data_IF_935077199106
#
_entry.id   IF_935077199106
#
_cell.length_a   1.000
_cell.length_b   1.000
_cell.length_c   1.000
_cell.angle_alpha   90.00
_cell.angle_beta   90.00
_cell.angle_gamma   90.00
#
_symmetry.space_group_name_H-M   'P 1'
#
loop_
_entity.id
_entity.type
_entity.pdbx_description
1 polymer ?
#
# COMPACT_ATOMS: atom_id res chain seq x y z
N UNK A 1 -33.67 7.35 -5.22
CA UNK A 1 -32.74 6.23 -4.66
C UNK A 1 -31.15 6.71 -5.32
N UNK A 2 -30.06 7.40 -5.08
CA UNK A 2 -29.13 8.03 -5.04
C UNK A 2 -28.37 6.61 -6.23
N UNK A 3 -28.46 6.20 -7.51
CA UNK A 3 -27.51 5.40 -7.64
C UNK A 3 -25.94 4.78 -7.44
N UNK A 4 -26.36 3.83 -6.37
CA UNK A 4 -25.20 3.66 -5.56
C UNK A 4 -24.05 2.65 -6.35
N UNK A 5 -23.30 2.95 -7.03
CA UNK A 5 -22.31 1.95 -7.87
C UNK A 5 -21.29 1.17 -6.76
N UNK A 6 -22.09 0.20 -6.25
CA UNK A 6 -21.54 -1.34 -5.19
C UNK A 6 -20.30 -1.62 -6.06
N UNK A 7 -20.52 -2.16 -7.18
CA UNK A 7 -20.00 -2.92 -8.16
C UNK A 7 -17.99 -1.60 -8.50
N UNK A 8 -18.36 -0.79 -8.50
CA UNK A 8 -17.22 0.45 -8.62
C UNK A 8 -16.33 0.54 -6.79
N UNK A 9 -16.57 0.07 -5.93
CA UNK A 9 -16.41 -0.44 -4.66
C UNK A 9 -15.18 -1.44 -4.53
N UNK A 10 -15.40 -2.38 -5.52
CA UNK A 10 -14.37 -3.55 -6.24
C UNK A 10 -13.38 -2.84 -7.10
N UNK A 11 -13.90 -2.28 -7.83
CA UNK A 11 -12.68 -1.79 -9.61
C UNK A 11 -12.10 -0.27 -8.58
N UNK A 12 -12.48 0.10 -7.68
CA UNK A 12 -11.87 1.32 -6.88
C UNK A 12 -10.24 0.69 -6.38
N UNK A 13 -9.14 1.46 -6.73
CA UNK A 13 -8.07 1.59 -6.77
C UNK A 13 -7.41 0.69 -5.08
N UNK A 14 -8.24 1.64 -4.35
CA UNK A 14 -8.30 1.25 -2.94
C UNK A 14 -7.69 -0.52 -2.48
N UNK A 15 -8.38 -1.30 -3.20
CA UNK A 15 -8.59 -2.53 -3.50
C UNK A 15 -7.59 -3.56 -3.44
N UNK A 16 -5.68 -3.26 -3.50
CA UNK A 16 -5.00 -4.49 -4.15
C UNK A 16 -4.29 -4.24 -2.87
N UNK A 17 -4.22 -3.57 -1.24
CA UNK A 17 -3.94 -3.80 0.00
C UNK A 17 -4.77 -4.52 0.85
N UNK A 18 -5.97 -4.67 1.08
CA UNK A 18 -6.96 -4.89 1.81
C UNK A 18 -8.43 -5.40 0.66
N UNK A 19 -8.05 -6.62 0.00
CA UNK A 19 -9.42 -7.27 -0.89
C UNK A 19 -10.60 -7.49 0.03
N UNK A 20 -10.29 -8.37 1.09
CA UNK A 20 -11.49 -8.80 2.01
C UNK A 20 -12.12 -7.53 2.65
N UNK A 21 -12.09 -6.46 2.55
CA UNK A 21 -12.39 -5.09 3.31
C UNK A 21 -13.26 -5.04 2.09
N UNK A 22 -12.98 -4.81 0.87
CA UNK A 22 -13.66 -4.22 -0.27
C UNK A 22 -14.80 -4.91 -0.70
N UNK A 23 -14.37 -6.26 -0.57
CA UNK A 23 -15.22 -7.78 -1.09
C UNK A 23 -16.52 -7.49 -0.03
N UNK A 24 -16.44 -7.45 1.27
CA UNK A 24 -17.65 -7.51 2.22
C UNK A 24 -18.10 -5.79 2.21
N UNK A 25 -17.54 -5.23 1.38
CA UNK A 25 -18.03 -3.62 1.52
C UNK A 25 -19.15 -3.46 0.37
N UNK A 26 -18.73 -4.01 -0.76
CA UNK A 26 -19.18 -4.36 -1.97
C UNK A 26 -20.53 -5.07 -1.71
N UNK A 27 -20.54 -6.43 -1.12
CA UNK A 27 -21.81 -7.17 -0.42
C UNK A 27 -22.25 -6.62 0.60
N UNK A 28 -21.92 -5.86 1.21
CA UNK A 28 -23.12 -5.48 2.06
C UNK A 28 -23.79 -4.20 1.16
N UNK A 29 -23.28 -3.20 0.40
CA UNK A 29 -23.79 -2.36 -0.97
C UNK A 29 -24.67 -2.98 -1.06
N UNK A 30 -24.68 -4.18 -1.43
CA UNK A 30 -25.45 -4.50 -2.57
C UNK A 30 -26.52 -5.10 -1.85
N UNK A 31 -26.21 -5.63 -0.06
CA UNK A 31 -27.52 -6.05 0.63
C UNK A 31 -28.32 -5.24 0.88
N UNK A 32 -27.75 -3.78 0.92
CA UNK A 32 -28.28 -2.76 1.50
C UNK A 32 -29.30 -2.20 0.35
N UNK A 33 -28.96 -2.43 -0.84
CA UNK A 33 -29.59 -1.69 -2.13
C UNK A 33 -30.59 -2.82 -2.84
N UNK A 34 -30.73 -4.24 -2.56
CA UNK A 34 -31.82 -5.12 -2.77
C UNK A 34 -32.41 -4.90 -1.61
N UNK A 35 -32.39 -5.25 -0.54
CA UNK A 35 -32.54 -5.48 0.93
C UNK A 35 -33.02 -7.32 0.85
N UNK A 36 -32.46 -8.02 0.08
CA UNK A 36 -32.65 -9.80 0.09
C UNK A 36 -32.21 -10.68 0.77
N UNK A 37 -32.47 -11.37 1.13
CA UNK A 37 -31.57 -12.28 2.30
C UNK A 37 -30.65 -12.96 2.01
N UNK A 38 -30.50 -13.06 0.95
CA UNK A 38 -29.27 -14.01 -0.02
C UNK A 38 -27.91 -13.31 0.12
N UNK A 39 -28.30 -11.65 -0.17
CA UNK A 39 -27.02 -10.96 -0.35
C UNK A 39 -26.76 -10.24 1.16
N UNK A 40 -27.69 -10.39 1.90
CA UNK A 40 -27.52 -10.37 3.46
C UNK A 40 -26.29 -11.71 4.09
N UNK A 41 -26.79 -12.48 3.89
CA UNK A 41 -26.11 -13.92 3.88
C UNK A 41 -24.53 -13.84 3.22
N UNK A 42 -24.57 -13.58 1.79
CA UNK A 42 -23.35 -13.10 0.99
C UNK A 42 -22.03 -12.29 1.98
N UNK A 43 -23.03 -10.84 1.87
CA UNK A 43 -22.57 -10.20 2.97
C UNK A 43 -21.75 -10.52 4.49
N UNK A 44 -22.78 -11.14 5.11
CA UNK A 44 -21.84 -12.03 6.74
C UNK A 44 -21.19 -12.88 6.09
N UNK A 45 -21.14 -13.50 5.33
CA UNK A 45 -19.96 -14.83 4.70
C UNK A 45 -18.73 -13.56 4.96
N UNK A 46 -18.51 -12.93 3.55
CA UNK A 46 -17.27 -11.84 2.91
C UNK A 46 -16.89 -11.46 4.62
N UNK A 47 -17.58 -10.91 5.27
CA UNK A 47 -17.44 -10.26 6.44
C UNK A 47 -16.63 -10.41 7.26
N UNK A 48 -16.83 -12.04 7.74
CA UNK A 48 -16.02 -13.06 7.87
C UNK A 48 -15.12 -13.07 7.65
N UNK A 49 -14.67 -13.05 6.22
CA UNK A 49 -13.24 -13.34 5.86
C UNK A 49 -12.11 -12.32 5.97
N UNK A 50 -12.12 -11.03 6.63
CA UNK A 50 -11.87 -9.49 6.98
C UNK A 50 -11.22 -9.99 8.57
N UNK A 51 -10.09 -10.81 8.18
CA UNK A 51 -9.11 -10.78 9.84
C UNK A 51 -8.07 -9.54 9.45
N UNK A 52 -7.66 -9.71 10.89
CA UNK A 52 -7.17 -8.12 11.73
C UNK A 52 -6.27 -7.66 10.86
N UNK A 53 -6.63 -5.91 10.31
CA UNK A 53 -6.30 -5.22 10.41
C UNK A 53 -5.36 -4.52 11.27
N UNK A 54 -4.01 -4.21 10.41
CA UNK A 54 -3.24 -3.38 11.53
C UNK A 54 -3.83 -1.90 12.05
N UNK A 55 -3.18 -1.37 13.24
CA UNK A 55 -3.79 -0.16 13.64
C UNK A 55 -3.71 1.24 13.26
N UNK A 56 -2.96 1.60 12.23
CA UNK A 56 -2.24 2.07 11.06
C UNK A 56 -3.61 2.47 9.73
N UNK A 57 -4.88 1.13 10.11
CA UNK A 57 -5.47 1.06 9.11
C UNK A 57 -6.28 1.68 9.08
N UNK A 58 -6.95 3.07 9.98
CA UNK A 58 -7.81 3.28 10.64
C UNK A 58 -9.30 3.19 9.65
N UNK A 59 -9.27 4.00 8.54
CA UNK A 59 -10.27 3.54 7.66
C UNK A 59 -10.69 2.32 7.22
N UNK A 60 -10.33 1.15 6.95
CA UNK A 60 -10.67 0.09 6.93
C UNK A 60 -10.66 -0.72 7.97
N UNK A 61 -10.76 -0.32 9.31
CA UNK A 61 -10.83 -0.44 10.76
C UNK A 61 -12.32 0.05 10.72
N UNK A 62 -12.38 1.34 10.83
CA UNK A 62 -13.71 1.47 10.29
C UNK A 62 -14.75 1.38 9.39
N UNK A 63 -14.10 1.25 8.58
CA UNK A 63 -15.74 0.27 6.60
C UNK A 63 -16.05 -1.05 7.78
N UNK A 64 -14.67 -1.66 8.54
CA UNK A 64 -15.22 -2.95 8.49
C UNK A 64 -16.15 -3.11 9.80
N UNK A 65 -16.17 -1.81 10.84
CA UNK A 65 -16.79 -1.78 12.18
C UNK A 65 -18.16 -1.16 11.61
N UNK A 66 -18.18 -0.67 10.58
CA UNK A 66 -19.44 0.13 10.10
C UNK A 66 -20.25 -0.89 9.37
N UNK A 67 -19.55 -1.95 8.52
CA UNK A 67 -20.35 -2.73 8.08
C UNK A 67 -20.91 -4.11 9.33
N UNK A 68 -20.21 -4.12 9.91
CA UNK A 68 -20.42 -5.34 10.98
C UNK A 68 -21.75 -4.90 12.00
N UNK A 69 -21.64 -3.65 12.28
CA UNK A 69 -22.92 -3.24 12.69
C UNK A 69 -24.10 -3.00 11.61
N UNK A 70 -23.87 -2.76 10.53
CA UNK A 70 -25.34 -3.32 9.30
C UNK A 70 -25.63 -4.36 9.38
N UNK A 71 -25.12 -5.34 9.55
CA UNK A 71 -25.09 -6.91 9.07
C UNK A 71 -25.65 -7.30 10.90
N UNK A 72 -25.42 -6.47 11.96
CA UNK A 72 -26.01 -6.81 12.78
C UNK A 72 -27.34 -6.54 12.99
N UNK A 73 -27.12 -4.99 13.02
CA UNK A 73 -28.61 -4.09 12.83
C UNK A 73 -29.40 -4.84 12.28
N UNK A 74 -29.02 -5.55 11.03
CA UNK A 74 -30.15 -6.27 10.18
C UNK A 74 -30.34 -7.40 10.32
N UNK A 75 -29.92 -8.48 11.26
CA UNK A 75 -29.86 -9.64 11.87
C UNK A 75 -30.71 -9.83 13.09
N UNK A 76 -30.75 -8.69 14.13
CA UNK A 76 -31.66 -8.18 15.28
C UNK A 76 -33.29 -7.87 14.45
N UNK A 77 -33.05 -7.06 13.42
CA UNK A 77 -34.01 -6.20 12.80
C UNK A 77 -34.06 -6.95 11.36
N UNK A 78 -35.06 -7.54 11.44
CA UNK A 78 -34.89 -8.74 9.64
C UNK A 78 -36.64 -7.70 9.31
N UNK A 79 -35.96 -6.95 8.19
CA UNK A 79 -37.17 -6.37 7.44
C UNK A 79 -36.90 -4.77 7.35
N UNK A 80 -36.07 -4.00 8.53
CA UNK A 80 -35.64 -2.97 8.93
C UNK A 80 -34.89 -2.32 7.96
N UNK A 81 -35.11 -1.26 7.59
CA UNK A 81 -34.63 -0.55 6.00
C UNK A 81 -34.13 0.60 6.82
N UNK A 82 -32.11 0.20 6.72
CA UNK A 82 -31.02 1.09 7.18
C UNK A 82 -30.97 2.21 6.46
N UNK A 83 -31.08 3.14 7.38
CA UNK A 83 -30.87 4.56 6.66
C UNK A 83 -28.97 4.87 6.87
N UNK A 84 -28.65 5.23 6.17
CA UNK A 84 -27.27 6.10 5.93
C UNK A 84 -26.88 6.92 6.54
N UNK A 85 -26.45 7.42 7.73
CA UNK A 85 -26.06 8.94 7.75
C UNK A 85 -24.80 9.16 7.58
N UNK A 86 -24.65 10.18 6.63
CA UNK A 86 -23.55 10.24 6.16
C UNK A 86 -22.57 11.43 6.99
N UNK A 87 -23.61 12.33 8.07
CA UNK A 87 -23.15 13.09 8.75
C UNK A 87 -21.99 12.89 9.41
N UNK A 88 -21.04 13.11 9.81
CA UNK A 88 -19.60 13.14 10.32
C UNK A 88 -18.89 11.43 9.93
N UNK A 89 -19.46 11.25 8.40
CA UNK A 89 -18.53 10.03 8.19
C UNK A 89 -17.02 10.07 8.25
N UNK A 90 -16.36 9.78 8.71
CA UNK A 90 -14.57 9.63 8.27
C UNK A 90 -13.75 10.75 8.85
N UNK A 91 -14.80 11.56 10.33
CA UNK A 91 -14.57 12.78 11.24
C UNK A 91 -12.98 11.59 12.12
N UNK A 92 -13.28 10.43 12.50
CA UNK A 92 -12.54 9.14 13.64
C UNK A 92 -11.87 9.31 12.82
N UNK A 93 -11.40 9.05 11.45
CA UNK A 93 -9.57 9.02 10.77
C UNK A 93 -9.77 10.18 9.87
N UNK A 94 -8.68 10.70 9.84
CA UNK A 94 -8.02 12.00 9.76
C UNK A 94 -7.25 11.70 7.85
N UNK A 95 -8.53 12.55 7.40
CA UNK A 95 -7.87 12.45 6.14
C UNK A 95 -6.99 13.45 5.75
N UNK A 96 -5.42 12.87 5.82
CA UNK A 96 -4.04 13.98 6.11
C UNK A 96 -3.01 13.52 5.40
N UNK A 97 -2.47 14.20 4.37
CA UNK A 97 -1.00 14.05 4.19
C UNK A 97 -0.03 13.54 5.04
N UNK A 98 0.37 12.51 5.01
CA UNK A 98 1.67 12.32 6.63
C UNK A 98 3.11 12.13 5.55
N UNK A 99 3.13 12.15 5.05
CA UNK A 99 4.50 11.76 4.35
C UNK A 99 4.55 11.72 2.72
N UNK A 100 5.78 11.46 2.02
CA UNK A 100 6.36 10.99 0.92
C UNK A 100 6.93 9.94 0.75
N UNK A 101 7.07 9.42 -0.01
CA UNK A 101 7.72 8.44 -0.52
C UNK A 101 8.46 8.70 -1.99
N UNK A 102 9.79 8.59 -1.95
CA UNK A 102 10.73 8.70 -3.01
C UNK A 102 10.77 7.47 -3.45
N UNK A 103 10.03 7.22 -5.16
CA UNK A 103 10.12 6.00 -5.86
C UNK A 103 11.43 5.52 -6.80
N UNK A 104 11.79 6.29 -6.71
CA UNK A 104 13.04 6.16 -8.02
C UNK A 104 14.18 7.19 -7.66
N UNK A 105 15.45 6.66 -7.98
CA UNK A 105 16.74 7.60 -7.60
C UNK A 105 17.52 7.12 -6.56
N UNK A 106 18.56 7.61 -6.65
CA UNK A 106 19.51 6.98 -5.23
C UNK A 106 18.66 7.10 -3.74
N UNK A 107 17.71 8.20 -3.61
CA UNK A 107 17.38 8.31 -2.30
C UNK A 107 15.74 7.21 -2.38
N UNK A 108 15.61 6.35 -3.13
CA UNK A 108 14.08 5.84 -3.10
C UNK A 108 13.75 5.06 -1.74
N UNK A 109 13.38 5.00 -1.26
CA UNK A 109 12.63 4.29 0.09
C UNK A 109 13.40 4.95 1.28
N UNK A 110 14.01 6.20 1.08
CA UNK A 110 14.82 6.58 2.13
C UNK A 110 13.75 7.50 3.56
N UNK A 111 14.08 7.28 4.73
CA UNK A 111 12.80 7.84 5.41
C UNK A 111 12.79 9.76 5.36
N UNK A 112 13.86 9.94 5.06
CA UNK A 112 13.44 11.16 4.49
C UNK A 112 13.67 11.38 3.08
N UNK A 113 12.10 11.80 2.81
CA UNK A 113 12.47 12.07 1.43
C UNK A 113 13.11 13.21 0.65
N UNK A 114 14.10 12.44 0.12
CA UNK A 114 15.14 13.24 -0.66
C UNK A 114 15.10 13.12 -2.28
N UNK A 115 15.27 14.08 -3.12
CA UNK A 115 15.33 14.04 -4.50
C UNK A 115 16.57 14.67 -4.97
N UNK A 116 16.83 15.05 -6.17
CA UNK A 116 18.02 15.47 -6.80
C UNK A 116 17.43 17.12 -6.81
N UNK A 117 18.28 18.25 -6.79
CA UNK A 117 17.85 19.13 -7.35
C UNK A 117 17.83 19.53 -8.76
N UNK A 118 17.90 19.03 -9.78
CA UNK A 118 17.44 18.80 -11.11
C UNK A 118 15.95 18.89 -10.98
N UNK A 119 15.26 18.04 -10.13
CA UNK A 119 13.84 17.73 -10.25
C UNK A 119 13.74 16.74 -11.16
N UNK A 120 12.33 16.19 -11.55
CA UNK A 120 11.96 14.90 -12.26
C UNK A 120 11.95 13.48 -11.69
N UNK A 121 12.20 13.47 -10.40
CA UNK A 121 12.44 12.56 -9.53
C UNK A 121 10.84 11.94 -9.21
N UNK A 122 10.14 10.78 -8.76
CA UNK A 122 9.16 10.51 -9.07
C UNK A 122 8.43 10.53 -7.31
N UNK A 123 8.18 10.71 -6.96
CA UNK A 123 7.24 10.80 -5.25
C UNK A 123 5.92 10.63 -5.28
N UNK A 124 5.66 9.54 -4.50
CA UNK A 124 4.35 9.26 -4.12
C UNK A 124 4.15 10.07 -2.95
N UNK A 125 2.58 10.75 -2.90
CA UNK A 125 1.79 11.06 -1.51
C UNK A 125 1.79 9.74 -0.53
N UNK A 126 1.94 10.29 0.45
CA UNK A 126 1.39 8.75 1.86
C UNK A 126 0.56 9.82 2.68
N UNK A 127 -0.75 8.75 2.67
CA UNK A 127 -1.62 9.52 3.32
C UNK A 127 -2.79 8.67 2.92
N UNK A 128 -4.14 9.39 3.27
CA UNK A 128 -5.47 8.52 2.53
C UNK A 128 -6.02 9.86 1.75
N UNK A 129 -6.22 10.18 0.54
CA UNK A 129 -7.13 10.78 -0.29
C UNK A 129 -8.15 10.28 -0.93
N UNK A 130 -9.20 11.12 -0.91
CA UNK A 130 -10.81 10.48 -1.71
C UNK A 130 -9.90 10.54 -3.59
N UNK A 131 -10.38 11.79 -3.67
CA UNK A 131 -9.53 12.54 -4.74
C UNK A 131 -7.96 13.46 -4.37
N UNK A 132 -7.69 13.69 -5.10
CA UNK A 132 -6.39 14.49 -5.43
C UNK A 132 -6.47 15.24 -6.42
N UNK A 133 -6.63 16.98 -6.36
CA UNK A 133 -7.41 17.87 -7.45
C UNK A 133 -6.42 18.66 -7.67
N UNK A 134 -5.17 18.92 -6.84
CA UNK A 134 -4.30 19.47 -6.68
C UNK A 134 -2.87 18.91 -6.40
N UNK A 135 -1.44 18.98 -6.43
CA UNK A 135 -0.65 19.23 -5.42
C UNK A 135 0.34 20.74 -5.54
N UNK A 136 0.14 21.05 -4.70
CA UNK A 136 1.46 22.22 -4.04
C UNK A 136 2.30 21.77 -3.55
N UNK A 137 3.22 22.90 -4.14
CA UNK A 137 5.05 22.98 -3.56
C UNK A 137 4.94 24.22 -3.00
N UNK A 138 5.11 24.32 -1.97
CA UNK A 138 5.36 25.56 -1.31
C UNK A 138 4.18 26.97 -1.89
N UNK A 139 2.96 26.15 -1.91
CA UNK A 139 1.66 27.07 -2.17
C UNK A 139 1.23 26.70 -3.58
N UNK A 140 2.30 26.52 -4.43
CA UNK A 140 2.41 26.71 -6.31
C UNK A 140 2.21 25.51 -6.53
N UNK A 141 1.01 25.19 -7.17
CA UNK A 141 0.27 24.00 -7.91
C UNK A 141 1.49 23.79 -9.28
N UNK A 142 1.65 21.86 -9.13
CA UNK A 142 2.81 22.04 -10.18
C UNK A 142 1.46 22.06 -11.77
N UNK A 143 2.03 22.33 -12.23
CA UNK A 143 1.43 22.63 -13.72
C UNK A 143 2.05 21.48 -14.17
N UNK A 144 1.12 20.07 -14.46
CA UNK A 144 1.94 19.15 -15.17
C UNK A 144 1.16 18.89 -16.44
N UNK A 145 0.88 19.66 -17.21
CA UNK A 145 0.14 19.88 -18.89
C UNK A 145 -1.47 19.28 -18.47
N UNK A 146 -2.06 19.44 -17.24
CA UNK A 146 -3.28 18.83 -17.31
C UNK A 146 -3.77 17.40 -16.65
N UNK A 147 -2.76 16.66 -16.59
CA UNK A 147 -3.08 15.27 -15.79
C UNK A 147 -3.35 15.33 -14.50
N UNK A 148 -4.36 14.37 -14.68
CA UNK A 148 -4.82 14.05 -12.89
C UNK A 148 -3.54 13.25 -12.59
N UNK A 149 -3.17 13.73 -11.10
CA UNK A 149 -2.22 12.89 -10.11
C UNK A 149 -2.42 11.31 -10.23
N UNK A 150 -2.39 11.01 -11.77
CA UNK A 150 -2.87 9.19 -10.95
C UNK A 150 -4.46 8.66 -11.32
N UNK A 151 -4.66 7.91 -11.37
CA UNK A 151 -6.01 6.96 -11.57
C UNK A 151 -6.93 7.78 -10.72
N UNK A 152 -8.03 8.32 -10.36
CA UNK A 152 -9.04 8.62 -9.43
C UNK A 152 -8.76 7.07 -8.35
N UNK A 153 -8.67 7.51 -7.13
CA UNK A 153 -8.74 6.51 -6.14
C UNK A 153 -7.17 5.52 -6.23
N UNK A 154 -6.49 6.16 -7.27
CA UNK A 154 -4.88 5.84 -7.05
C UNK A 154 -3.97 6.21 -6.31
N UNK A 155 -2.47 5.34 -6.03
CA UNK A 155 -1.21 5.90 -5.30
C UNK A 155 -0.86 7.43 -6.22
N UNK A 156 -1.40 8.42 -5.64
CA UNK A 156 -1.28 9.90 -6.26
C UNK A 156 0.71 10.19 -6.20
N UNK A 157 0.99 10.39 -7.57
CA UNK A 157 2.63 10.60 -7.89
C UNK A 157 2.23 11.51 -8.48
N UNK A 158 3.52 12.23 -8.26
CA UNK A 158 4.37 13.56 -9.38
C UNK A 158 5.40 13.40 -9.08
N UNK A 159 6.24 14.20 -10.38
CA UNK A 159 7.74 14.22 -10.86
C UNK A 159 7.69 15.64 -10.02
N UNK A 160 8.70 15.82 -9.07
CA UNK A 160 9.43 16.52 -8.33
C UNK A 160 9.94 17.77 -9.03
N UNK A 161 9.71 19.14 -8.48
CA UNK A 161 9.99 20.01 -9.30
C UNK A 161 11.34 20.94 -9.30
N UNK A 162 12.21 21.31 -10.28
CA UNK A 162 13.28 21.76 -10.06
C UNK A 162 13.71 22.63 -8.70
N UNK A 163 14.43 22.04 -7.86
CA UNK A 163 14.70 22.88 -6.62
C UNK A 163 14.57 24.86 -6.44
N UNK A 164 14.80 25.21 -7.39
CA UNK A 164 14.67 26.92 -7.86
C UNK A 164 15.95 27.31 -6.73
N UNK A 165 16.61 26.54 -6.35
CA UNK A 165 17.82 27.32 -5.48
C UNK A 165 17.11 27.13 -3.80
N UNK A 166 16.08 26.11 -3.30
CA UNK A 166 15.90 25.68 -2.15
C UNK A 166 16.41 24.40 -1.58
N UNK A 167 16.73 24.30 -0.72
CA UNK A 167 17.61 23.14 0.04
C UNK A 167 15.93 22.08 -0.19
N UNK A 168 14.66 22.97 0.48
CA UNK A 168 13.74 21.53 1.11
C UNK A 168 12.81 22.77 0.56
N UNK A 169 11.27 21.82 0.18
CA UNK A 169 10.45 22.53 -0.06
C UNK A 169 8.67 21.87 0.77
N UNK A 170 7.99 22.63 0.95
CA UNK A 170 7.07 21.92 1.67
C UNK A 170 5.39 21.77 0.11
N UNK A 171 4.91 20.66 0.60
CA UNK A 171 4.02 20.17 -0.61
C UNK A 171 2.98 19.61 0.91
N UNK A 172 1.51 20.19 -0.23
CA UNK A 172 0.42 20.16 0.51
C UNK A 172 -0.17 19.48 -0.58
N UNK A 173 -2.04 19.63 -0.87
CA UNK A 173 -2.52 18.63 -0.98
C UNK A 173 -3.87 19.38 -1.34
N UNK A 174 -4.78 19.90 -2.13
CA UNK A 174 -5.91 20.01 -2.52
C UNK A 174 -6.68 18.83 -3.14
N UNK A 175 -7.87 18.71 -1.72
CA UNK A 175 -8.50 17.43 -2.33
C UNK A 175 -10.26 17.56 -2.22
N UNK A 176 -10.92 16.69 -2.87
CA UNK A 176 -12.11 16.95 -2.39
C UNK A 176 -12.82 15.37 -2.20
N UNK A 177 -13.07 14.93 -0.84
CA UNK A 177 -12.95 16.07 0.61
C UNK A 177 -11.96 16.94 1.01
N UNK A 178 -12.13 17.76 0.98
CA UNK A 178 -10.39 18.51 1.92
C UNK A 178 -10.28 17.66 3.18
N UNK A 179 -8.37 17.76 2.52
CA UNK A 179 -7.50 17.10 3.67
C UNK A 179 -6.75 18.10 4.18
N UNK A 180 -6.42 17.20 5.53
CA UNK A 180 -5.17 18.30 6.08
C UNK A 180 -3.66 17.48 6.46
N UNK A 181 -2.55 18.47 6.51
CA UNK A 181 -1.57 17.84 6.51
C UNK A 181 -0.11 18.87 5.47
N UNK A 182 0.93 18.37 5.44
CA UNK A 182 1.88 18.38 5.02
C UNK A 182 2.94 18.20 4.79
N UNK A 183 3.77 17.70 4.15
CA UNK A 183 5.18 16.58 3.76
C UNK A 183 6.37 17.91 3.58
N UNK A 184 7.30 17.17 3.75
CA UNK A 184 8.83 18.08 3.70
C UNK A 184 9.31 17.35 2.34
N UNK A 185 9.26 18.09 1.47
CA UNK A 185 10.86 16.70 0.22
C UNK A 185 12.11 18.23 0.06
N UNK A 186 13.18 17.48 0.46
CA UNK A 186 14.49 17.69 0.37
C UNK A 186 15.11 17.36 -0.85
N UNK A 187 15.72 18.70 -1.52
CA UNK A 187 16.62 18.50 -2.50
C UNK A 187 18.31 18.61 -1.70
N UNK A 188 18.95 17.21 -2.96
CA UNK A 188 20.13 17.14 -2.42
C UNK A 188 20.78 16.27 -3.34
N UNK A 189 22.45 16.82 -3.90
CA UNK A 189 23.00 15.81 -5.21
C UNK A 189 23.99 15.31 -4.44
N UNK A 190 23.88 15.26 -3.19
CA UNK A 190 25.24 14.43 -3.06
C UNK A 190 24.72 12.70 -2.59
N UNK A 191 25.38 11.93 -2.99
CA UNK A 191 25.48 10.64 -2.90
C UNK A 191 24.91 10.67 -1.62
N UNK A 192 23.71 9.63 -1.36
CA UNK A 192 23.08 9.29 0.26
C UNK A 192 24.09 8.38 0.93
N UNK A 193 24.34 8.19 2.10
CA UNK A 193 25.24 7.33 2.75
C UNK A 193 24.78 5.87 2.17
N UNK A 194 25.47 5.11 1.35
CA UNK A 194 25.15 3.72 1.11
C UNK A 194 24.63 3.15 2.68
N UNK A 195 23.66 2.28 1.96
CA UNK A 195 23.83 1.08 3.54
C UNK A 195 24.90 0.33 4.07
N UNK A 196 25.41 1.28 5.26
CA UNK A 196 26.80 1.52 5.91
C UNK A 196 27.11 -0.08 5.89
N UNK A 197 28.79 -0.67 5.70
CA UNK A 197 28.85 -2.12 5.56
C UNK A 197 28.75 -3.09 6.13
N UNK A 198 27.47 -3.80 5.32
CA UNK A 198 27.35 -5.00 6.18
C UNK A 198 28.44 -5.65 6.98
N UNK A 199 27.99 -5.80 8.28
CA UNK A 199 29.63 -6.58 9.07
C UNK A 199 30.13 -7.54 8.62
N UNK A 200 30.54 -7.43 8.00
CA UNK A 200 31.87 -8.35 7.19
C UNK A 200 31.87 -9.87 8.38
N UNK A 201 31.05 -11.12 7.62
CA UNK A 201 31.26 -12.23 8.87
C UNK A 201 32.91 -12.52 9.50
N UNK A 202 32.73 -12.70 10.63
CA UNK A 202 33.94 -12.97 10.76
C UNK A 202 34.65 -14.29 10.24
N UNK A 203 35.61 -13.73 9.52
CA UNK A 203 36.33 -14.76 8.84
C UNK A 203 36.64 -16.45 9.40
N UNK A 204 35.83 -17.43 9.07
CA UNK A 204 35.70 -18.43 8.80
C UNK A 204 37.03 -19.32 9.02
N UNK A 205 37.86 -19.43 9.58
CA UNK A 205 39.30 -19.93 10.13
C UNK A 205 38.48 -21.60 9.36
N UNK A 206 39.10 -21.64 8.30
CA UNK A 206 39.04 -23.06 7.65
C UNK A 206 39.93 -23.95 8.56
N UNK A 207 39.19 -25.32 9.04
CA UNK A 207 39.53 -25.98 9.80
C UNK A 207 40.83 -26.69 9.05
N UNK A 208 41.92 -27.11 10.25
CA UNK A 208 43.28 -27.91 9.67
C UNK A 208 43.21 -29.03 9.47
N UNK A 209 43.98 -29.50 7.97
CA UNK A 209 44.25 -30.08 7.53
C UNK A 209 45.16 -31.65 8.48
N UNK A 210 44.01 -32.11 8.41
CA UNK A 210 44.50 -33.52 9.31
C UNK A 210 44.69 -34.40 8.65
N UNK A 211 45.97 -35.11 8.21
CA UNK A 211 45.68 -35.94 7.13
C UNK A 211 45.07 -37.85 7.66
N UNK A 212 44.46 -38.39 7.08
CA UNK A 212 43.95 -40.05 7.58
C UNK A 212 45.30 -40.77 7.40
N UNK A 213 45.50 -41.79 8.03
CA UNK A 213 46.62 -42.66 7.83
C UNK A 213 45.90 -44.20 7.80
N UNK A 214 46.66 -44.33 6.42
CA UNK A 214 46.69 -45.86 5.58
C UNK A 214 45.57 -47.10 5.80
N UNK A 215 45.82 -47.31 4.67
CA UNK A 215 44.55 -48.60 4.34
C UNK A 215 44.84 -50.02 4.65
N UNK A 216 44.50 -51.10 4.62
CA UNK A 216 44.67 -52.56 4.00
C UNK A 216 43.86 -52.40 3.04
N UNK A 217 44.29 -53.72 2.12
CA UNK A 217 44.84 -53.82 0.62
C UNK A 217 43.47 -54.52 -0.18
N UNK A 218 42.72 -54.29 -1.44
CA UNK A 218 42.48 -54.94 -2.21
C UNK A 218 42.94 -56.09 -2.69
N UNK A 219 41.79 -57.05 -2.99
CA UNK A 219 41.65 -58.09 -3.44
C UNK A 219 40.44 -58.58 -4.25
N UNK A 220 40.15 -58.78 -5.72
CA UNK A 220 38.70 -59.50 -6.10
C UNK A 220 38.43 -59.21 -6.95
N UNK A 221 38.66 -59.13 -8.44
CA UNK A 221 37.57 -59.39 -9.50
C UNK A 221 36.81 -58.29 -9.89
N UNK A 222 36.74 -57.49 -10.79
CA UNK A 222 36.79 -58.36 -12.06
C UNK A 222 35.09 -58.01 -12.45
N UNK A 223 34.31 -56.99 -13.87
CA UNK A 223 33.55 -57.44 -14.55
C UNK A 223 33.16 -55.98 -15.09
N UNK A 224 33.31 -55.79 -15.73
CA UNK A 224 32.67 -55.36 -17.81
C UNK A 224 31.50 -54.67 -17.70
N UNK A 225 31.21 -53.93 -18.62
CA UNK A 225 29.70 -53.54 -19.46
C UNK A 225 28.48 -53.23 -18.95
N UNK A 226 27.67 -52.14 -19.76
CA UNK A 226 27.92 -51.67 -20.63
C UNK A 226 26.84 -50.36 -20.13
N UNK A 227 26.82 -49.28 -21.22
CA UNK A 227 25.58 -48.19 -21.34
C UNK A 227 25.50 -48.68 -22.97
N UNK A 228 23.96 -48.91 -23.08
CA UNK A 228 24.05 -47.58 -23.79
C UNK A 228 22.36 -46.94 -23.72
N UNK A 229 21.77 -45.68 -24.29
CA UNK A 229 20.41 -45.17 -24.13
C UNK A 229 19.45 -45.46 -25.24
N UNK A 230 18.23 -45.28 -24.76
CA UNK A 230 17.13 -44.27 -25.52
C UNK A 230 16.26 -45.75 -26.64
#
# INVERSE_FOLDING_TARGET
MRDRNCAGLRESTLNTAFPAVWTAAEATCQALATGLPGDWDRARSALSGVTGLPPERCWEIKVTESLRQAVDLRTAHPGAQLQINSAGAGDDCPRRLTGLTVLDGPFAGQPTPTVSSAGGTQVRLEGFFVNVDRILVDGTPIDDGGQQFGPQFGPFVFSAPPAAGASSVRVTVEATPPVSGAAVLVYSDETPPGPGPTPSEPATSGPATTAPPSAPPQTGATTRLTEPQS
#
